data_IF_368511824747
#
_entry.id   IF_368511824747
#
_cell.length_a   1.000
_cell.length_b   1.000
_cell.length_c   1.000
_cell.angle_alpha   90.00
_cell.angle_beta   90.00
_cell.angle_gamma   90.00
#
_symmetry.space_group_name_H-M   'P 1'
#
loop_
_entity.id
_entity.type
_entity.pdbx_description
1 polymer ?
#
# COMPACT_ATOMS: atom_id res chain seq x y z
N UNK A 1 -7.73 15.54 -4.20
CA UNK A 1 -7.45 14.54 -2.86
C UNK A 1 -6.63 14.97 -2.38
N UNK A 2 -6.38 14.95 -1.10
CA UNK A 2 -4.88 15.03 -0.84
C UNK A 2 -3.87 14.23 -0.41
N UNK A 3 -2.20 14.42 -0.44
CA UNK A 3 -1.68 12.92 -0.63
C UNK A 3 -1.73 12.33 0.73
N UNK A 4 -2.41 12.62 1.54
CA UNK A 4 -2.54 11.50 2.84
C UNK A 4 -3.82 10.82 1.83
N UNK A 5 -4.76 11.32 1.43
CA UNK A 5 -5.91 10.45 1.64
C UNK A 5 -5.91 9.64 0.34
N UNK A 6 -4.69 9.55 -0.79
CA UNK A 6 -4.24 8.70 -1.32
C UNK A 6 -3.70 7.65 -1.10
N UNK A 7 -2.42 7.74 0.07
CA UNK A 7 -1.63 6.57 0.55
C UNK A 7 -2.42 6.02 1.32
N UNK A 8 -3.89 6.87 2.23
CA UNK A 8 -4.66 6.07 3.39
C UNK A 8 -5.46 5.02 1.83
N UNK A 9 -6.23 5.59 1.15
CA UNK A 9 -6.66 4.35 0.46
C UNK A 9 -6.10 3.10 -0.26
N UNK A 10 -4.68 3.89 -0.42
CA UNK A 10 -3.80 2.78 -1.36
C UNK A 10 -3.37 1.81 -0.17
N UNK A 11 -3.26 2.55 1.60
CA UNK A 11 -3.02 1.05 2.11
C UNK A 11 -4.24 0.11 2.65
N UNK A 12 -5.14 0.56 2.54
CA UNK A 12 -6.84 -0.31 2.90
C UNK A 12 -6.57 -1.37 1.53
N UNK A 13 -6.79 -0.33 0.53
CA UNK A 13 -7.07 -1.44 -0.86
C UNK A 13 -5.70 -2.27 -0.78
N UNK A 14 -4.57 -1.90 -1.02
CA UNK A 14 -3.47 -2.69 -0.45
C UNK A 14 -3.44 -3.81 0.93
N UNK A 15 -3.77 -3.44 1.65
CA UNK A 15 -4.04 -4.62 2.77
C UNK A 15 -5.08 -5.64 2.46
N UNK A 16 -6.32 -5.18 2.33
CA UNK A 16 -7.21 -5.77 1.20
C UNK A 16 -6.78 -6.62 0.65
N UNK A 17 -6.32 -6.42 -0.46
CA UNK A 17 -5.28 -7.30 -1.16
C UNK A 17 -4.58 -8.65 -0.71
N UNK A 18 -3.79 -8.14 0.11
CA UNK A 18 -2.58 -8.99 0.27
C UNK A 18 -3.19 -10.08 1.36
N UNK A 19 -4.39 -9.72 2.14
CA UNK A 19 -4.93 -10.60 3.38
C UNK A 19 -6.13 -11.37 2.65
N UNK A 20 -7.05 -10.83 1.69
CA UNK A 20 -7.92 -11.41 1.23
C UNK A 20 -7.79 -11.64 -0.61
N UNK A 21 -6.91 -11.47 -1.16
CA UNK A 21 -7.06 -11.49 -2.32
C UNK A 21 -7.86 -11.02 -3.58
N UNK A 22 -8.79 -9.77 -2.77
CA UNK A 22 -9.66 -9.52 -3.26
C UNK A 22 -9.77 -9.23 -5.17
N UNK A 23 -8.53 -7.95 -5.49
CA UNK A 23 -8.43 -8.06 -6.80
C UNK A 23 -7.75 -9.26 -7.46
N UNK A 24 -7.04 -10.29 -6.91
CA UNK A 24 -6.69 -11.21 -7.60
C UNK A 24 -8.17 -12.07 -8.25
N UNK A 25 -8.82 -12.35 -7.31
CA UNK A 25 -10.33 -12.80 -7.39
C UNK A 25 -11.65 -11.80 -8.56
N UNK A 26 -11.09 -10.53 -8.01
CA UNK A 26 -12.14 -9.61 -9.12
C UNK A 26 -11.50 -9.55 -10.59
N UNK A 27 -10.35 -9.56 -10.79
CA UNK A 27 -9.50 -9.87 -12.10
C UNK A 27 -9.76 -11.14 -12.78
N UNK A 28 -9.84 -12.34 -12.08
CA UNK A 28 -10.14 -13.49 -12.82
C UNK A 28 -11.99 -13.82 -12.83
N UNK A 29 -12.28 -12.68 -12.17
CA UNK A 29 -14.01 -12.71 -12.10
C UNK A 29 -14.34 -12.20 -13.56
N UNK A 30 -13.92 -11.09 -13.99
CA UNK A 30 -13.50 -10.22 -14.96
C UNK A 30 -13.13 -10.68 -16.02
N UNK A 31 -12.03 -11.27 -16.23
CA UNK A 31 -11.43 -11.69 -17.54
C UNK A 31 -12.27 -13.37 -17.90
N UNK A 32 -13.04 -13.72 -16.52
CA UNK A 32 -13.68 -15.14 -16.60
C UNK A 32 -15.01 -14.74 -17.94
N UNK A 33 -15.71 -13.11 -17.32
CA UNK A 33 -16.73 -12.87 -18.57
C UNK A 33 -16.39 -12.97 -19.50
N UNK A 34 -15.17 -12.39 -20.32
CA UNK A 34 -14.61 -12.04 -21.57
C UNK A 34 -13.68 -13.57 -22.08
N UNK A 35 -13.73 -14.39 -21.37
CA UNK A 35 -13.41 -15.49 -21.41
C UNK A 35 -13.34 -16.75 -20.66
N UNK A 36 -14.72 -17.56 -20.93
CA UNK A 36 -14.72 -18.71 -20.51
C UNK A 36 -13.58 -19.32 -19.49
N UNK A 37 -12.89 -19.50 -19.95
CA UNK A 37 -11.34 -20.82 -19.68
C UNK A 37 -10.58 -19.91 -19.12
N UNK A 38 -10.30 -18.57 -19.44
CA UNK A 38 -9.49 -17.98 -18.47
C UNK A 38 -8.84 -18.11 -17.45
N UNK A 39 -7.78 -18.95 -16.89
CA UNK A 39 -6.82 -18.66 -15.41
C UNK A 39 -5.81 -18.27 -16.14
N UNK A 40 -5.73 -17.07 -15.05
CA UNK A 40 -4.68 -16.33 -14.77
C UNK A 40 -3.41 -17.18 -14.01
N UNK A 41 -2.31 -17.37 -14.89
CA UNK A 41 -1.35 -18.25 -14.79
C UNK A 41 -0.52 -17.90 -13.40
N UNK A 42 0.28 -18.51 -12.62
CA UNK A 42 0.41 -18.75 -11.28
C UNK A 42 1.56 -17.17 -11.31
N UNK A 43 2.17 -16.87 -12.02
CA UNK A 43 3.34 -15.70 -12.55
C UNK A 43 2.82 -14.71 -12.23
N UNK A 44 1.30 -14.48 -13.20
CA UNK A 44 0.76 -13.36 -12.89
C UNK A 44 0.31 -12.54 -11.83
N UNK A 45 -0.44 -13.79 -11.21
CA UNK A 45 -0.81 -13.40 -9.90
C UNK A 45 0.11 -13.40 -9.11
N UNK A 46 1.28 -13.70 -9.06
CA UNK A 46 2.29 -13.62 -8.35
C UNK A 46 2.99 -11.82 -8.36
N UNK A 47 2.83 -11.48 -9.90
CA UNK A 47 3.16 -9.88 -10.37
C UNK A 47 2.25 -9.56 -9.82
N UNK A 48 1.20 -9.38 -9.18
CA UNK A 48 0.10 -8.30 -9.17
C UNK A 48 0.23 -8.45 -7.75
N UNK A 49 0.27 -9.37 -7.07
CA UNK A 49 0.80 -9.32 -5.56
C UNK A 49 1.93 -8.83 -4.95
N UNK A 50 3.23 -9.49 -5.97
CA UNK A 50 4.63 -8.29 -5.84
C UNK A 50 4.23 -6.81 -5.55
N UNK A 51 3.87 -6.39 -7.19
CA UNK A 51 3.67 -4.71 -7.11
C UNK A 51 2.02 -4.48 -5.83
N UNK A 52 1.27 -4.84 -5.38
CA UNK A 52 0.33 -4.70 -4.51
C UNK A 52 0.84 -4.44 -3.06
N UNK A 53 2.10 -5.50 -2.91
CA UNK A 53 2.75 -5.81 -1.66
C UNK A 53 4.14 -4.24 -1.38
N UNK A 54 4.40 -3.82 -2.87
CA UNK A 54 4.99 -3.17 -3.00
C UNK A 54 4.64 -1.51 -2.22
N UNK A 55 3.48 -1.12 -3.27
CA UNK A 55 2.39 -0.37 -2.75
C UNK A 55 2.01 0.10 -1.32
N UNK A 56 1.78 -0.96 -1.09
CA UNK A 56 1.52 -1.18 0.83
C UNK A 56 2.64 -0.55 1.79
N UNK A 57 3.83 -1.68 1.33
CA UNK A 57 5.10 -0.61 1.84
C UNK A 57 5.33 0.26 2.03
N UNK A 58 5.59 1.10 1.03
CA UNK A 58 5.27 2.71 0.65
C UNK A 58 4.53 3.26 1.03
N UNK A 59 2.91 2.86 1.21
CA UNK A 59 2.01 3.71 2.30
C UNK A 59 2.21 3.57 3.85
N UNK A 60 3.05 2.38 4.26
CA UNK A 60 3.15 1.88 5.81
C UNK A 60 4.53 3.04 6.28
N UNK A 61 5.53 3.13 5.63
CA UNK A 61 6.21 3.95 4.94
C UNK A 61 6.04 5.42 5.30
N UNK A 62 5.21 5.55 4.32
CA UNK A 62 4.78 7.38 4.55
C UNK A 62 3.79 7.43 6.15
N UNK A 63 3.08 6.88 6.24
CA UNK A 63 2.10 6.89 7.20
C UNK A 63 3.07 6.90 8.90
N UNK A 64 4.27 5.94 8.64
CA UNK A 64 5.32 6.17 10.08
C UNK A 64 6.28 7.16 9.66
N UNK A 65 6.27 7.61 9.30
CA UNK A 65 6.96 8.67 8.99
C UNK A 65 6.07 10.08 9.55
N UNK A 66 4.75 10.23 9.36
CA UNK A 66 3.80 11.28 9.75
C UNK A 66 3.53 10.57 11.30
N UNK A 67 3.46 9.60 11.61
CA UNK A 67 3.32 9.12 13.35
C UNK A 67 4.65 9.64 13.67
N UNK A 68 5.59 9.61 13.16
CA UNK A 68 6.92 10.47 14.06
C UNK A 68 6.57 11.75 14.27
N UNK A 69 6.13 12.46 13.12
CA UNK A 69 6.23 13.68 13.30
C UNK A 69 4.96 14.48 14.15
N UNK A 70 3.81 13.71 13.97
CA UNK A 70 2.75 13.66 15.48
C UNK A 70 3.44 13.23 16.72
N UNK A 71 4.05 12.43 16.88
CA UNK A 71 4.70 12.00 18.41
C UNK A 71 5.40 13.12 19.00
N UNK A 72 6.43 13.40 17.69
CA UNK A 72 7.67 14.56 18.58
C UNK A 72 6.57 15.76 18.89
N UNK A 73 5.90 16.42 17.50
CA UNK A 73 5.17 17.21 18.06
C UNK A 73 4.27 17.22 19.58
N UNK A 74 3.90 16.25 19.39
CA UNK A 74 2.75 15.69 21.55
C UNK A 74 4.06 15.87 22.59
N UNK A 75 5.01 15.32 22.49
CA UNK A 75 6.41 15.79 22.76
C UNK A 75 7.38 16.80 23.22
N UNK A 76 6.77 17.32 22.31
CA UNK A 76 7.32 19.26 22.27
C UNK A 76 9.12 19.42 21.92
N UNK A 77 9.29 17.61 21.70
CA UNK A 77 10.73 18.19 20.42
C UNK A 77 10.86 18.64 19.36
N UNK A 78 11.61 19.91 19.37
CA UNK A 78 11.63 20.70 18.01
C UNK A 78 12.37 19.99 16.75
N UNK A 79 11.12 19.47 15.90
CA UNK A 79 11.68 19.01 14.74
C UNK A 79 12.43 19.74 13.55
N UNK A 80 13.22 21.05 14.32
CA UNK A 80 13.91 21.77 13.42
C UNK A 80 15.44 20.95 12.86
N UNK A 81 15.91 19.94 13.73
CA UNK A 81 16.53 19.01 12.48
C UNK A 81 15.77 17.87 12.15
N UNK A 82 15.80 17.62 10.71
CA UNK A 82 15.61 16.36 9.77
C UNK A 82 15.46 15.73 10.34
N UNK A 83 13.73 14.55 10.79
CA UNK A 83 13.75 13.61 10.85
C UNK A 83 14.67 12.30 10.22
N UNK A 84 15.16 12.59 8.51
CA UNK A 84 15.72 12.55 7.61
C UNK A 84 17.11 12.70 7.98
N UNK A 85 17.83 12.85 9.01
CA UNK A 85 19.12 13.32 9.33
C UNK A 85 19.45 11.99 10.47
N UNK A 86 18.47 11.06 11.22
CA UNK A 86 18.37 9.82 11.88
C UNK A 86 18.79 8.73 10.84
N UNK A 87 18.19 8.82 9.70
CA UNK A 87 18.70 7.76 8.76
C UNK A 87 19.63 7.99 7.84
N UNK A 88 20.78 9.27 7.70
CA UNK A 88 21.91 9.21 7.12
C UNK A 88 23.07 9.03 7.96
#
# INVERSE_FOLDING_TARGET
MNIKTIMFIALIFSGLEIFLNIFTMLIQKIASLFKKDYKLNQKGKDAIKLFVVAIFMISVIYFLIQLVKILAMWFGIPLDKSILDIFR
#
